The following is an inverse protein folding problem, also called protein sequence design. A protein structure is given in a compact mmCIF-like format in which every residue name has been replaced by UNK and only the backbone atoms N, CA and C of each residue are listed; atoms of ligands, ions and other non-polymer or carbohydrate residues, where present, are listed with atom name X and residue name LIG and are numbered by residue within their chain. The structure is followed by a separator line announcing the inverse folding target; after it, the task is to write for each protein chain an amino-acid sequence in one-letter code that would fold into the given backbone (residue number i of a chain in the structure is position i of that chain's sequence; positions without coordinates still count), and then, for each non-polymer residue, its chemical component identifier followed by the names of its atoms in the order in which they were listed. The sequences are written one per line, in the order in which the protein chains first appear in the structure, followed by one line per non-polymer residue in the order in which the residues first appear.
data_IF_571068510471
#
_entry.id   IF_571068510471
#
_cell.length_a   1.000
_cell.length_b   1.000
_cell.length_c   1.000
_cell.angle_alpha   90.00
_cell.angle_beta   90.00
_cell.angle_gamma   90.00
#
_symmetry.space_group_name_H-M   'P 1'
#
loop_
_entity.id
_entity.type
_entity.pdbx_description
1 polymer ?
#
# COMPACT_ATOMS: atom_id res chain seq x y z
N UNK A 1 2.81 13.47 -7.08
CA UNK A 1 1.87 13.65 -7.13
C UNK A 1 1.00 13.94 -6.89
N UNK A 2 0.45 14.88 -6.05
CA UNK A 2 -0.28 15.43 -5.41
C UNK A 2 -1.92 15.57 -6.00
N UNK A 3 -2.49 14.68 -5.82
CA UNK A 3 -3.94 14.98 -6.84
C UNK A 3 -4.59 15.96 -5.95
N UNK A 4 -5.74 16.83 -6.84
CA UNK A 4 -6.78 17.71 -5.71
C UNK A 4 -7.60 16.92 -5.60
N UNK A 5 -8.65 17.12 -4.81
CA UNK A 5 -9.81 16.12 -4.20
C UNK A 5 -10.77 16.66 -5.20
N UNK A 6 -11.02 17.55 -6.28
CA UNK A 6 -11.19 17.45 -7.44
C UNK A 6 -10.96 16.19 -8.67
N UNK A 7 -9.48 16.58 -8.67
CA UNK A 7 -9.23 15.29 -9.70
C UNK A 7 -9.20 14.03 -8.74
N UNK A 8 -9.12 13.69 -7.60
CA UNK A 8 -9.31 12.67 -7.31
C UNK A 8 -10.94 12.00 -7.04
N UNK A 9 -11.64 12.86 -6.98
CA UNK A 9 -13.18 12.39 -7.31
C UNK A 9 -13.66 12.36 -9.20
N UNK A 10 -12.93 12.82 -9.63
CA UNK A 10 -13.05 12.77 -11.32
C UNK A 10 -12.38 11.25 -11.74
N UNK A 11 -11.59 11.03 -11.13
CA UNK A 11 -10.82 9.57 -10.85
C UNK A 11 -11.76 8.34 -10.52
N UNK A 12 -12.51 8.87 -9.65
CA UNK A 12 -13.03 8.05 -8.60
C UNK A 12 -14.65 7.94 -9.87
N UNK A 13 -15.17 8.60 -10.04
CA UNK A 13 -15.76 8.36 -11.34
C UNK A 13 -16.33 8.14 -12.27
N UNK A 14 -14.92 7.97 -12.75
CA UNK A 14 -14.00 7.57 -14.08
C UNK A 14 -13.56 5.95 -14.13
N UNK A 15 -13.50 5.11 -12.47
CA UNK A 15 -13.01 3.98 -12.08
C UNK A 15 -13.10 3.00 -12.63
N UNK A 16 -14.17 2.61 -13.83
CA UNK A 16 -14.99 1.75 -14.46
C UNK A 16 -13.95 1.66 -15.57
N UNK A 17 -13.48 3.17 -16.18
CA UNK A 17 -12.81 2.97 -17.33
C UNK A 17 -11.08 3.18 -17.15
N UNK A 18 -10.87 3.68 -16.33
CA UNK A 18 -9.23 3.15 -15.97
C UNK A 18 -8.67 2.11 -15.00
N UNK A 19 -8.45 1.21 -16.28
CA UNK A 19 -7.94 0.22 -15.95
C UNK A 19 -7.33 -0.02 -14.65
N UNK A 20 -7.02 -1.16 -14.14
CA UNK A 20 -6.37 -1.92 -12.59
C UNK A 20 -5.67 -0.62 -12.49
N UNK A 21 -5.53 0.45 -11.29
CA UNK A 21 -5.03 1.80 -10.94
C UNK A 21 -3.79 1.23 -10.43
N UNK A 22 -2.77 1.29 -11.26
CA UNK A 22 -1.69 1.23 -10.86
C UNK A 22 -1.46 2.11 -9.93
N UNK A 23 -0.78 2.58 -8.51
CA UNK A 23 -0.11 3.08 -7.92
C UNK A 23 1.27 3.11 -7.38
N UNK A 24 1.99 3.88 -7.26
CA UNK A 24 3.45 3.80 -6.28
C UNK A 24 2.81 4.92 -5.15
N UNK A 25 3.90 4.86 -4.16
CA UNK A 25 3.83 6.07 -3.01
C UNK A 25 5.46 5.62 -2.34
N UNK A 26 5.35 6.88 -2.14
CA UNK A 26 7.00 7.22 -2.12
C UNK A 26 6.59 7.92 -0.38
N UNK A 27 7.17 7.40 0.64
CA UNK A 27 7.34 7.68 2.51
C UNK A 27 7.84 7.21 3.25
N UNK A 28 7.84 7.76 4.13
CA UNK A 28 8.40 6.96 5.57
C UNK A 28 7.71 6.14 5.92
N UNK A 29 8.23 4.64 6.13
CA UNK A 29 8.09 3.76 7.13
C UNK A 29 7.82 4.53 8.64
N UNK A 30 6.33 4.46 9.05
CA UNK A 30 6.21 5.15 10.70
C UNK A 30 5.76 3.43 11.47
N UNK A 31 5.48 2.50 10.88
CA UNK A 31 5.13 1.46 11.76
C UNK A 31 5.08 0.12 10.88
N UNK A 32 5.36 -0.83 11.40
CA UNK A 32 5.30 -2.12 10.40
C UNK A 32 4.67 -3.30 11.45
N UNK A 33 3.78 -4.16 11.39
CA UNK A 33 3.69 -5.53 11.40
C UNK A 33 4.32 -6.35 11.72
N UNK A 34 4.18 -7.15 12.62
CA UNK A 34 4.51 -9.00 13.03
C UNK A 34 4.02 -9.33 11.45
N UNK A 35 4.80 -10.43 11.25
CA UNK A 35 4.17 -11.13 9.98
C UNK A 35 3.26 -12.03 10.46
N UNK A 36 1.87 -11.78 9.74
CA UNK A 36 0.61 -12.58 9.97
C UNK A 36 0.22 -13.85 9.70
N UNK A 37 -0.22 -14.56 9.61
CA UNK A 37 -0.73 -15.57 8.71
C UNK A 37 -2.07 -15.60 8.85
N UNK A 38 -2.34 -15.99 7.61
CA UNK A 38 -3.53 -16.58 7.49
C UNK A 38 -3.98 -17.45 5.93
N UNK A 39 -4.33 -18.72 7.27
CA UNK A 39 -4.18 -19.95 5.81
C UNK A 39 -2.60 -20.12 5.07
N UNK A 40 -2.32 -20.26 4.04
CA UNK A 40 -1.59 -20.58 3.08
C UNK A 40 -1.02 -19.07 2.82
N UNK A 41 -1.04 -18.08 3.39
CA UNK A 41 -0.76 -16.70 2.87
C UNK A 41 0.43 -16.01 4.13
N UNK A 42 1.27 -15.43 4.33
CA UNK A 42 1.97 -14.98 4.71
C UNK A 42 1.55 -12.99 5.01
N UNK A 43 1.14 -12.48 5.73
CA UNK A 43 1.00 -10.84 5.60
C UNK A 43 1.40 -9.99 6.56
N UNK A 44 1.97 -8.31 5.81
CA UNK A 44 2.79 -7.60 6.58
C UNK A 44 1.80 -6.18 6.37
N UNK A 45 1.21 -5.27 7.43
CA UNK A 45 0.96 -4.05 7.36
C UNK A 45 1.78 -3.20 7.66
N UNK A 46 2.29 -2.13 6.34
CA UNK A 46 3.26 -1.47 6.86
C UNK A 46 2.24 0.18 6.81
N UNK A 47 2.44 0.75 7.97
CA UNK A 47 1.72 2.20 7.68
C UNK A 47 3.03 3.17 7.27
N UNK A 48 2.87 3.85 6.10
CA UNK A 48 3.52 5.10 5.49
C UNK A 48 2.90 6.24 5.75
N UNK A 49 4.18 7.39 6.50
CA UNK A 49 3.85 8.75 6.71
C UNK A 49 2.92 9.02 7.70
N UNK A 50 2.14 7.62 8.66
CA UNK A 50 1.30 7.96 9.68
C UNK A 50 0.02 8.20 8.59
N UNK A 51 -0.23 7.70 7.69
CA UNK A 51 -1.58 7.32 7.02
C UNK A 51 -2.13 6.50 5.56
N UNK A 52 -0.89 5.83 5.28
CA UNK A 52 -1.25 5.49 4.49
C UNK A 52 -0.95 3.91 4.76
N UNK A 53 -2.09 2.69 4.81
CA UNK A 53 -1.83 1.55 5.23
C UNK A 53 -1.50 0.50 4.27
N UNK A 54 -0.44 -0.09 3.86
CA UNK A 54 -0.16 -0.85 3.17
C UNK A 54 -0.53 -2.17 3.10
N UNK A 55 -1.33 -3.10 2.77
CA UNK A 55 -1.27 -4.37 3.29
C UNK A 55 0.01 -5.23 1.59
N UNK A 56 0.85 -5.91 2.34
CA UNK A 56 1.67 -6.63 1.90
C UNK A 56 1.12 -8.33 1.74
N UNK A 57 1.15 -8.91 0.71
CA UNK A 57 0.56 -10.58 0.48
C UNK A 57 1.86 -10.91 -0.05
N UNK A 58 1.57 -12.67 0.37
CA UNK A 58 2.70 -13.34 -0.11
C UNK A 58 4.10 -12.80 -0.12
N UNK A 59 4.15 -12.21 1.22
CA UNK A 59 5.55 -11.92 1.68
C UNK A 59 7.04 -12.32 0.96
N UNK A 60 7.47 -11.96 0.12
CA UNK A 60 9.04 -12.78 0.19
C UNK A 60 10.19 -12.42 1.49
N UNK A 61 10.20 -13.37 2.47
CA UNK A 61 10.88 -13.33 3.83
C UNK A 61 11.78 -12.20 3.46
N UNK A 62 12.74 -12.12 2.56
CA UNK A 62 13.77 -10.96 1.89
C UNK A 62 13.28 -9.50 2.31
N UNK A 63 12.18 -9.13 2.22
CA UNK A 63 11.22 -8.03 2.17
C UNK A 63 11.33 -7.66 3.51
N UNK A 64 10.84 -8.58 4.30
CA UNK A 64 10.75 -8.07 5.81
C UNK A 64 11.94 -7.35 6.67
N UNK A 65 12.87 -8.19 6.16
CA UNK A 65 14.38 -7.99 6.77
C UNK A 65 15.01 -6.65 5.92
N UNK A 66 14.46 -5.91 5.39
CA UNK A 66 14.40 -4.53 4.61
C UNK A 66 13.93 -3.65 5.12
N UNK A 67 12.43 -3.95 5.82
CA UNK A 67 12.09 -2.91 5.68
C UNK A 67 11.86 -2.66 6.89
N UNK A 68 12.78 -1.49 7.51
CA UNK A 68 12.23 -0.67 8.78
C UNK A 68 11.84 0.78 8.96
N UNK A 69 11.22 0.68 10.37
CA UNK A 69 10.94 1.85 10.97
C UNK A 69 11.67 3.40 10.55
N UNK A 70 11.32 4.52 10.04
CA UNK A 70 12.10 5.73 10.04
C UNK A 70 12.60 5.84 8.44
N UNK A 71 12.76 4.48 7.61
CA UNK A 71 13.46 4.47 6.11
C UNK A 71 12.29 5.18 5.27
N UNK A 72 12.74 5.83 4.22
CA UNK A 72 11.99 5.96 3.15
C UNK A 72 11.97 5.41 2.34
N UNK A 73 11.24 4.23 1.38
CA UNK A 73 11.06 3.71 0.71
C UNK A 73 9.86 4.23 -1.02
N UNK A 74 10.21 3.40 -1.88
CA UNK A 74 8.97 3.91 -2.94
C UNK A 74 8.82 2.46 -3.12
N UNK A 75 7.49 2.55 -2.63
CA UNK A 75 6.39 1.37 -3.27
C UNK A 75 5.84 1.53 -4.55
N UNK A 76 5.98 0.20 -5.46
CA UNK A 76 5.15 0.77 -6.77
C UNK A 76 4.57 -0.49 -7.06
N UNK A 77 3.55 -0.20 -8.11
CA UNK A 77 2.92 -1.47 -8.50
C UNK A 77 1.52 -1.77 -7.69
N UNK A 78 1.32 -0.69 -6.47
CA UNK A 78 0.01 -0.75 -6.00
C UNK A 78 -1.28 -0.48 -5.88
N UNK A 79 -2.05 -2.16 -5.60
CA UNK A 79 -3.65 -1.85 -5.87
C UNK A 79 -4.04 -1.47 -4.78
N UNK A 80 -4.58 -0.39 -5.47
CA UNK A 80 -6.08 0.09 -4.32
C UNK A 80 -7.11 -1.10 -4.61
N UNK A 81 -7.78 -1.95 -3.08
CA UNK A 81 -8.79 -2.55 -2.50
C UNK A 81 -9.48 -1.94 -1.43
N UNK A 82 -10.59 -2.23 -2.02
CA UNK A 82 -11.66 -1.97 -0.86
C UNK A 82 -11.87 -2.99 0.12
N UNK A 83 -11.41 -3.14 1.56
CA UNK A 83 -11.82 -4.21 2.45
C UNK A 83 -13.60 -4.15 2.65
N UNK A 84 -13.71 -5.30 2.70
CA UNK A 84 -15.73 -5.72 2.23
C UNK A 84 -15.51 -5.45 3.86
N UNK A 85 -16.50 -4.36 4.58
CA UNK A 85 -16.88 -5.32 6.12
C UNK A 85 -17.45 -6.83 6.31
#
# INVERSE_FOLDING_TARGET
MVLSAKDAAYLIAKREHLGKLVLSVKGTVTALSDVTRAGKNQMVLVEVDKCIILVIKDLHLGWHSVLEVGDVFLFQNLRLTTLEK
#
